data_IF_200017174910
#
_entry.id   IF_200017174910
#
_cell.length_a   1.000
_cell.length_b   1.000
_cell.length_c   1.000
_cell.angle_alpha   90.00
_cell.angle_beta   90.00
_cell.angle_gamma   90.00
#
_symmetry.space_group_name_H-M   'P 1'
#
loop_
_entity.id
_entity.type
_entity.pdbx_description
1 polymer ?
#
# COMPACT_ATOMS: atom_id res chain seq x y z
N UNK A 1 15.67 -11.49 9.20
CA UNK A 1 14.81 -11.61 10.29
C UNK A 1 13.93 -11.76 10.15
N UNK A 2 13.02 -12.60 10.86
CA UNK A 2 11.16 -13.09 11.12
C UNK A 2 10.46 -12.11 11.76
N UNK A 3 9.58 -11.37 11.00
CA UNK A 3 8.25 -11.03 11.34
C UNK A 3 6.78 -12.06 11.11
N UNK A 4 6.27 -11.85 12.38
CA UNK A 4 4.97 -12.21 12.58
C UNK A 4 4.15 -11.10 12.37
N UNK A 5 2.99 -11.47 11.32
CA UNK A 5 1.80 -10.28 10.92
C UNK A 5 0.98 -11.75 10.60
N UNK A 6 -0.22 -10.88 10.78
CA UNK A 6 -1.59 -10.89 10.33
C UNK A 6 -2.81 -9.96 10.83
N UNK A 7 -4.19 -10.36 10.48
CA UNK A 7 -4.99 -9.57 10.74
C UNK A 7 -6.42 -10.51 11.44
N UNK A 8 -7.30 -9.31 12.21
CA UNK A 8 -8.68 -10.18 12.50
C UNK A 8 -9.52 -8.81 11.97
N UNK A 9 -10.42 -9.01 11.06
CA UNK A 9 -11.16 -7.90 10.44
C UNK A 9 -12.80 -8.98 10.60
N UNK A 10 -13.45 -8.32 11.10
CA UNK A 10 -15.14 -8.48 11.26
C UNK A 10 -16.18 -7.36 10.29
N UNK A 11 -16.94 -8.16 9.42
CA UNK A 11 -17.93 -7.12 8.59
C UNK A 11 -19.24 -8.06 8.97
N UNK A 12 -19.68 -6.64 9.24
CA UNK A 12 -21.21 -7.12 9.23
C UNK A 12 -21.99 -6.75 7.93
N UNK A 13 -23.25 -7.94 7.58
CA UNK A 13 -23.52 -7.88 6.73
C UNK A 13 -25.34 -7.70 7.13
N UNK A 14 -26.10 -6.94 6.12
CA UNK A 14 -27.45 -7.41 6.54
C UNK A 14 -28.21 -8.11 5.80
N UNK A 15 -27.81 -8.64 4.48
CA UNK A 15 -28.04 -9.54 3.50
C UNK A 15 -26.74 -10.26 2.54
N UNK A 16 -26.75 -11.25 2.18
CA UNK A 16 -25.88 -12.36 1.57
C UNK A 16 -25.21 -11.46 0.90
N UNK A 17 -23.90 -11.17 0.95
CA UNK A 17 -23.15 -9.96 0.41
C UNK A 17 -22.41 -10.44 -0.28
N UNK A 18 -21.68 -10.34 -2.13
CA UNK A 18 -20.70 -10.73 -2.48
C UNK A 18 -19.40 -9.73 -1.93
N UNK A 19 -18.10 -10.73 -1.89
CA UNK A 19 -17.22 -9.98 -1.02
C UNK A 19 -16.14 -10.30 -1.67
N UNK A 20 -15.25 -8.78 -2.17
CA UNK A 20 -13.68 -9.07 -2.71
C UNK A 20 -13.06 -8.66 -1.94
N UNK A 21 -11.80 -9.11 -1.52
CA UNK A 21 -10.35 -9.22 -0.73
C UNK A 21 -9.03 -8.87 -1.07
N UNK A 22 -8.37 -7.68 -1.08
CA UNK A 22 -7.08 -8.17 -1.13
C UNK A 22 -6.30 -8.39 0.13
N UNK A 23 -6.33 -9.30 0.88
CA UNK A 23 -5.94 -10.01 2.35
C UNK A 23 -4.74 -10.74 2.46
N UNK A 24 -4.31 -11.23 1.27
CA UNK A 24 -3.22 -12.08 0.96
C UNK A 24 -1.69 -11.60 1.15
N UNK A 25 -0.79 -12.34 1.03
CA UNK A 25 0.68 -11.51 0.56
C UNK A 25 1.06 -11.71 -0.49
N UNK A 26 1.44 -11.08 -1.05
CA UNK A 26 1.42 -10.26 -2.77
C UNK A 26 2.53 -11.74 -3.28
N UNK A 27 1.82 -12.50 -3.98
CA UNK A 27 2.45 -13.75 -4.47
C UNK A 27 4.17 -13.55 -5.02
N UNK A 28 4.50 -12.47 -5.20
CA UNK A 28 5.93 -11.75 -5.75
C UNK A 28 6.70 -12.02 -3.38
N UNK A 29 6.00 -12.08 -2.68
CA UNK A 29 6.69 -12.41 -1.14
C UNK A 29 5.88 -14.05 -1.10
N UNK A 30 6.00 -14.83 -1.52
CA UNK A 30 5.11 -15.97 -1.14
C UNK A 30 6.31 -17.34 -1.00
N UNK A 31 7.71 -17.35 -1.45
CA UNK A 31 9.02 -18.10 -1.05
C UNK A 31 9.23 -17.70 0.33
N UNK A 32 8.78 -16.32 1.15
CA UNK A 32 9.69 -16.13 1.67
C UNK A 32 8.63 -16.59 3.31
N UNK A 33 7.13 -17.14 2.88
CA UNK A 33 6.68 -17.49 3.99
C UNK A 33 7.27 -18.48 4.70
N UNK A 34 7.79 -18.56 5.99
CA UNK A 34 7.73 -20.08 6.69
C UNK A 34 6.86 -20.26 7.43
N UNK A 35 5.54 -19.93 7.77
CA UNK A 35 4.26 -20.62 7.79
C UNK A 35 2.89 -20.03 7.17
N UNK A 36 2.37 -20.97 6.70
CA UNK A 36 1.03 -20.92 6.11
C UNK A 36 0.76 -19.40 6.36
N UNK A 37 0.37 -18.43 5.09
CA UNK A 37 -0.45 -17.33 5.16
C UNK A 37 -2.05 -17.63 4.71
N UNK A 38 -2.87 -18.87 5.35
CA UNK A 38 -4.08 -18.54 4.97
C UNK A 38 -4.89 -17.87 5.66
N UNK A 39 -5.83 -17.48 4.90
CA UNK A 39 -7.16 -17.06 5.41
C UNK A 39 -8.11 -17.93 5.99
N UNK A 40 -8.77 -17.12 7.46
CA UNK A 40 -9.83 -18.18 7.48
C UNK A 40 -10.98 -16.97 7.79
N UNK A 41 -12.14 -18.00 7.35
CA UNK A 41 -13.40 -17.59 7.75
C UNK A 41 -14.32 -18.25 8.26
N UNK A 42 -15.03 -17.91 9.08
CA UNK A 42 -16.00 -17.91 10.08
C UNK A 42 -17.42 -18.02 9.01
N UNK A 43 -17.61 -17.63 8.06
CA UNK A 43 -18.32 -18.04 7.04
C UNK A 43 -18.34 -19.26 6.16
N UNK A 44 -19.97 -19.97 5.49
CA UNK A 44 -19.57 -21.46 5.41
C UNK A 44 -19.38 -21.41 3.48
N UNK A 45 -19.43 -19.90 2.99
CA UNK A 45 -18.85 -19.78 1.99
C UNK A 45 -17.71 -19.51 1.57
N UNK A 46 -17.27 -21.14 0.41
CA UNK A 46 -15.58 -21.13 0.13
C UNK A 46 -14.68 -19.60 -0.29
N UNK A 47 -13.86 -19.65 0.06
CA UNK A 47 -12.51 -18.82 -0.36
C UNK A 47 -12.01 -18.68 -1.11
N UNK A 48 -12.53 -18.42 -3.16
CA UNK A 48 -11.98 -18.58 -3.71
C UNK A 48 -10.92 -17.45 -4.16
N UNK A 49 -9.63 -17.84 -4.65
CA UNK A 49 -8.56 -17.03 -4.93
C UNK A 49 -8.58 -16.86 -6.59
N UNK A 50 -8.09 -15.61 -7.21
CA UNK A 50 -7.52 -15.59 -7.95
C UNK A 50 -6.80 -14.69 -8.31
N UNK A 51 -5.84 -14.15 -9.62
CA UNK A 51 -4.91 -13.35 -9.75
C UNK A 51 -6.05 -11.93 -10.33
N UNK A 52 -5.39 -10.94 -9.65
CA UNK A 52 -5.66 -9.60 -10.86
C UNK A 52 -4.33 -9.46 -11.92
N UNK A 53 -5.00 -8.51 -12.56
CA UNK A 53 -4.18 -7.98 -13.43
C UNK A 53 -2.91 -7.07 -13.01
N UNK A 54 -2.96 -7.34 -11.73
CA UNK A 54 -1.71 -6.03 -10.84
C UNK A 54 -0.82 -7.44 -10.42
N UNK A 55 -1.25 -8.75 -10.35
CA UNK A 55 -0.34 -9.95 -9.53
C UNK A 55 -0.85 -10.01 -8.66
N UNK A 56 -2.14 -8.98 -7.90
CA UNK A 56 -2.27 -9.49 -6.76
C UNK A 56 -3.12 -10.78 -6.28
N UNK A 57 -2.82 -11.16 -5.37
CA UNK A 57 -3.96 -12.63 -4.74
C UNK A 57 -5.31 -11.64 -4.39
N UNK A 58 -6.22 -11.86 -5.20
CA UNK A 58 -7.54 -11.50 -4.83
C UNK A 58 -8.37 -12.73 -4.49
N UNK A 59 -8.90 -12.56 -3.16
CA UNK A 59 -9.90 -13.58 -2.50
C UNK A 59 -11.73 -13.46 -2.65
N UNK A 60 -12.43 -13.96 -3.44
CA UNK A 60 -13.60 -13.81 -3.46
C UNK A 60 -14.67 -14.88 -2.54
N UNK A 61 -15.64 -14.21 -1.82
CA UNK A 61 -16.84 -15.12 -0.96
C UNK A 61 -18.04 -14.26 -1.13
N UNK A 62 -18.67 -15.24 -0.45
CA UNK A 62 -20.01 -14.62 0.05
C UNK A 62 -19.91 -14.46 1.06
N UNK A 63 -20.53 -13.26 1.84
CA UNK A 63 -20.72 -13.06 3.04
C UNK A 63 -22.31 -13.33 3.95
N UNK A 64 -22.29 -14.14 4.56
CA UNK A 64 -23.24 -14.24 5.66
C UNK A 64 -24.30 -13.56 5.75
N UNK A 65 -25.41 -13.06 6.06
CA UNK A 65 -26.36 -12.06 6.95
C UNK A 65 -25.56 -12.57 8.54
N UNK A 66 -25.95 -11.45 9.06
CA UNK A 66 -24.77 -11.24 10.20
C UNK A 66 -23.31 -11.16 9.88
N UNK A 67 -22.51 -11.49 10.71
CA UNK A 67 -20.94 -11.23 11.15
C UNK A 67 -20.13 -12.08 10.54
N UNK A 68 -19.20 -12.16 9.31
CA UNK A 68 -18.15 -12.46 8.62
C UNK A 68 -17.33 -11.80 9.03
N UNK A 69 -16.07 -13.25 9.66
CA UNK A 69 -14.69 -12.60 10.52
C UNK A 69 -13.91 -12.96 8.99
N UNK A 70 -12.68 -12.78 9.18
CA UNK A 70 -11.78 -13.08 7.97
C UNK A 70 -10.60 -12.67 9.07
N UNK A 71 -9.50 -13.61 9.37
CA UNK A 71 -8.46 -13.90 9.67
C UNK A 71 -7.10 -14.22 9.36
N UNK A 72 -5.76 -13.98 9.56
CA UNK A 72 -4.84 -14.84 9.31
C UNK A 72 -3.41 -14.43 10.23
N UNK A 73 -2.61 -15.17 10.51
CA UNK A 73 -1.53 -14.96 11.29
C UNK A 73 -0.47 -16.44 10.62
N UNK A 74 0.59 -15.00 10.57
CA UNK A 74 1.84 -16.11 9.78
C UNK A 74 3.14 -15.65 10.21
N UNK A 75 3.93 -16.24 9.75
CA UNK A 75 5.51 -16.04 9.73
C UNK A 75 6.44 -15.90 8.76
N UNK A 76 7.13 -15.09 8.47
CA UNK A 76 7.78 -14.09 6.83
C UNK A 76 9.09 -14.12 7.40
N UNK A 77 9.90 -14.32 6.36
CA UNK A 77 11.21 -14.24 6.50
C UNK A 77 11.34 -12.76 5.80
N UNK A 78 12.37 -11.79 6.49
CA UNK A 78 12.71 -10.16 5.63
C UNK A 78 13.82 -10.65 5.86
N UNK A 79 14.50 -9.62 4.48
CA UNK A 79 15.75 -9.21 5.13
C UNK A 79 16.54 -8.66 6.11
N UNK A 80 15.40 -7.79 6.50
CA UNK A 80 16.34 -6.84 7.89
C UNK A 80 16.68 -5.68 7.42
N UNK A 81 17.02 -5.45 6.00
CA UNK A 81 17.46 -4.26 4.94
C UNK A 81 16.24 -3.13 5.22
N UNK A 82 16.78 -1.97 5.59
CA UNK A 82 15.79 -0.73 5.31
C UNK A 82 16.03 -1.04 3.45
N UNK A 83 14.54 0.14 3.15
CA UNK A 83 14.10 0.47 1.90
C UNK A 83 15.48 0.79 1.15
N UNK A 84 15.82 0.37 0.07
CA UNK A 84 17.10 1.03 -1.05
C UNK A 84 16.73 2.09 -1.05
N UNK A 85 18.58 2.67 -1.19
CA UNK A 85 18.42 4.18 -1.48
C UNK A 85 19.26 4.28 -2.50
N UNK A 86 18.75 4.96 -4.06
CA UNK A 86 19.71 4.68 -5.08
C UNK A 86 19.90 5.91 -5.78
N UNK A 87 20.60 6.85 -5.42
CA UNK A 87 20.75 8.23 -5.65
C UNK A 87 20.95 8.25 -6.93
N UNK A 88 22.03 7.47 -7.44
CA UNK A 88 22.11 7.10 -9.09
C UNK A 88 20.96 6.91 -10.01
N UNK A 89 20.16 6.17 -9.28
CA UNK A 89 18.96 5.62 -10.44
C UNK A 89 18.39 6.86 -11.12
N UNK A 90 18.43 6.98 -12.67
CA UNK A 90 17.69 7.91 -13.55
C UNK A 90 16.65 7.71 -13.82
N UNK A 91 16.46 8.73 -14.73
CA UNK A 91 14.38 8.66 -15.14
C UNK A 91 14.55 7.19 -16.28
N UNK A 92 14.27 6.94 -16.11
CA UNK A 92 13.84 5.70 -18.38
C UNK A 92 12.92 6.91 -18.63
N UNK A 93 13.30 7.24 -20.10
CA UNK A 93 12.96 7.76 -21.36
C UNK A 93 11.51 7.01 -21.62
N UNK A 94 10.78 7.56 -21.67
CA UNK A 94 9.30 7.32 -22.04
C UNK A 94 9.12 6.18 -23.31
N UNK A 95 10.21 6.71 -24.40
CA UNK A 95 9.97 5.82 -25.42
C UNK A 95 11.06 4.50 -25.20
N UNK A 96 11.63 4.03 -24.11
CA UNK A 96 11.84 3.50 -23.76
C UNK A 96 11.86 2.45 -22.11
N UNK A 97 10.42 2.80 -22.01
CA UNK A 97 9.62 2.51 -20.79
C UNK A 97 9.16 0.72 -20.72
N UNK A 98 9.21 -0.30 -20.37
CA UNK A 98 8.32 -1.31 -20.82
C UNK A 98 7.00 -1.39 -20.39
N UNK A 99 6.32 -1.84 -21.41
CA UNK A 99 5.01 -2.00 -21.89
C UNK A 99 3.89 -1.43 -20.17
N UNK A 100 4.43 -2.86 -18.81
CA UNK A 100 3.99 -2.69 -17.63
C UNK A 100 4.21 -2.02 -16.82
N UNK A 101 4.97 -0.90 -17.44
CA UNK A 101 4.93 0.48 -17.03
C UNK A 101 3.76 1.59 -16.88
N UNK A 102 3.71 1.81 -18.60
CA UNK A 102 3.33 2.72 -18.93
C UNK A 102 1.56 2.77 -18.35
N UNK A 103 0.71 1.77 -17.75
CA UNK A 103 -0.17 2.47 -16.98
C UNK A 103 0.16 2.75 -16.01
N UNK A 104 1.33 2.92 -15.14
CA UNK A 104 1.38 3.75 -14.07
C UNK A 104 2.11 5.42 -14.40
N UNK A 105 2.01 5.95 -15.82
CA UNK A 105 2.02 7.16 -16.17
C UNK A 105 1.03 7.95 -15.83
N UNK A 106 -0.48 7.24 -16.07
CA UNK A 106 -1.67 7.60 -16.33
C UNK A 106 -2.15 7.93 -15.31
N UNK A 107 -3.41 9.20 -15.19
CA UNK A 107 -3.88 9.66 -14.29
C UNK A 107 -5.13 8.08 -14.46
N UNK A 108 -6.25 8.30 -12.53
CA UNK A 108 -6.38 7.17 -12.00
C UNK A 108 -7.26 7.80 -10.63
N UNK A 109 -8.27 6.72 -9.97
CA UNK A 109 -9.64 7.15 -9.42
C UNK A 109 -9.27 8.52 -8.67
N UNK A 110 -8.23 8.07 -7.71
CA UNK A 110 -7.85 8.72 -6.23
C UNK A 110 -6.40 10.05 -7.07
N UNK A 111 -5.50 9.76 -8.22
CA UNK A 111 -4.61 10.06 -8.72
C UNK A 111 -4.97 11.16 -9.89
N UNK A 112 -4.73 12.35 -9.67
CA UNK A 112 -5.88 13.48 -10.45
C UNK A 112 -4.94 13.75 -11.09
N UNK A 113 -4.35 13.59 -11.98
CA UNK A 113 -3.17 14.20 -12.70
C UNK A 113 -3.12 15.31 -13.66
N UNK A 114 -4.66 15.58 -14.56
CA UNK A 114 -4.88 16.51 -14.65
C UNK A 114 -5.28 17.59 -14.00
N UNK A 115 -5.37 17.72 -12.76
CA UNK A 115 -5.60 18.60 -11.74
C UNK A 115 -3.94 19.30 -11.12
N UNK A 116 -3.10 18.37 -11.13
CA UNK A 116 -2.08 18.47 -10.19
C UNK A 116 -0.56 18.83 -11.30
N UNK A 117 -0.77 18.58 -12.92
CA UNK A 117 0.11 18.75 -13.54
C UNK A 117 1.22 20.06 -13.63
N UNK A 118 0.02 21.61 -13.94
CA UNK A 118 0.87 22.30 -13.76
C UNK A 118 1.42 22.89 -12.58
N UNK A 119 0.93 22.44 -11.33
CA UNK A 119 2.04 22.87 -10.30
C UNK A 119 2.83 21.71 -10.33
N UNK A 120 2.90 20.42 -10.73
CA UNK A 120 4.19 19.32 -10.53
C UNK A 120 5.06 20.30 -11.19
N UNK A 121 4.97 20.85 -12.38
CA UNK A 121 5.85 20.96 -13.19
C UNK A 121 6.29 22.47 -12.81
N UNK A 122 5.70 23.14 -12.01
CA UNK A 122 5.90 24.29 -11.32
C UNK A 122 7.47 24.37 -10.39
N UNK A 123 6.73 23.32 -9.14
CA UNK A 123 7.60 22.46 -8.49
C UNK A 123 9.11 22.06 -8.44
N UNK A 124 8.70 21.28 -9.70
CA UNK A 124 9.82 19.86 -9.54
C UNK A 124 10.36 19.96 -11.06
N UNK A 125 9.97 20.99 -12.22
CA UNK A 125 10.44 21.11 -13.56
C UNK A 125 12.31 21.18 -13.73
N UNK A 126 12.35 22.10 -12.52
CA UNK A 126 13.90 22.12 -12.55
C UNK A 126 14.58 21.06 -11.69
N UNK A 127 13.87 20.68 -10.88
CA UNK A 127 15.01 19.24 -9.81
C UNK A 127 15.57 18.52 -11.21
N UNK A 128 17.07 18.27 -10.45
CA UNK A 128 17.49 16.66 -10.95
C UNK A 128 16.56 15.96 -11.56
N UNK A 129 17.49 15.25 -12.54
CA UNK A 129 15.84 14.11 -12.54
C UNK A 129 16.23 12.49 -12.44
N UNK A 130 15.47 11.30 -11.95
CA UNK A 130 15.55 10.13 -11.73
C UNK A 130 15.42 10.29 -9.85
N UNK A 131 16.14 9.92 -9.36
CA UNK A 131 16.12 9.75 -7.68
C UNK A 131 15.58 10.93 -7.21
N UNK A 132 16.49 12.02 -7.23
CA UNK A 132 16.42 13.68 -6.82
C UNK A 132 15.40 14.16 -6.76
N UNK A 133 14.32 13.91 -7.88
CA UNK A 133 13.29 14.27 -8.38
C UNK A 133 12.72 13.60 -7.56
N UNK A 134 12.41 12.48 -7.68
CA UNK A 134 11.73 12.08 -6.92
C UNK A 134 11.65 12.27 -5.27
N UNK A 135 12.81 12.04 -4.49
CA UNK A 135 12.86 12.88 -3.24
C UNK A 135 12.33 13.74 -3.15
N UNK A 136 12.34 15.01 -3.96
CA UNK A 136 12.16 16.42 -3.83
C UNK A 136 10.40 16.04 -4.04
N UNK A 137 9.83 15.43 -4.57
CA UNK A 137 8.41 15.53 -4.67
C UNK A 137 7.81 14.62 -3.06
N UNK A 138 8.54 13.57 -2.73
CA UNK A 138 8.83 12.88 -1.22
C UNK A 138 8.62 13.84 -0.45
N UNK A 139 9.86 14.74 -0.37
CA UNK A 139 9.87 16.19 1.01
C UNK A 139 8.67 16.91 0.83
N UNK A 140 8.49 17.52 -0.35
CA UNK A 140 6.98 17.89 -0.38
C UNK A 140 5.43 17.76 0.04
N UNK A 141 5.73 16.89 -0.21
CA UNK A 141 4.39 15.81 0.25
C UNK A 141 4.28 15.70 1.76
N UNK A 142 5.98 14.92 2.48
CA UNK A 142 5.64 14.66 3.67
C UNK A 142 5.44 16.23 4.18
N UNK A 143 5.92 17.25 4.06
CA UNK A 143 6.19 18.71 4.41
C UNK A 143 4.50 19.71 4.59
N UNK A 144 3.81 18.73 3.04
CA UNK A 144 2.64 19.11 2.82
C UNK A 144 2.01 19.24 3.74
N UNK A 145 1.44 17.52 3.98
CA UNK A 145 0.47 16.89 4.55
C UNK A 145 0.73 16.82 6.40
N UNK A 146 -0.33 16.79 6.72
CA UNK A 146 -0.42 16.52 8.41
C UNK A 146 -1.06 15.07 8.48
N UNK A 147 -0.48 14.41 8.62
CA UNK A 147 -0.76 12.91 9.43
C UNK A 147 -1.73 13.13 10.71
N UNK A 148 -3.42 11.99 10.59
CA UNK A 148 -3.76 11.90 11.63
C UNK A 148 -4.99 10.79 11.16
N UNK A 149 -5.21 9.62 12.17
CA UNK A 149 -6.36 8.84 11.71
C UNK A 149 -7.77 9.57 11.73
N UNK A 150 -7.84 10.48 12.61
CA UNK A 150 -8.92 11.50 12.30
C UNK A 150 -9.27 11.94 10.98
N UNK A 151 -8.25 12.15 9.97
CA UNK A 151 -8.41 12.43 9.11
C UNK A 151 -9.00 11.58 7.90
N UNK A 152 -8.77 10.45 8.38
CA UNK A 152 -9.42 9.51 7.34
C UNK A 152 -10.53 9.31 6.72
N UNK A 153 -11.07 9.83 5.42
CA UNK A 153 -11.64 10.03 4.36
C UNK A 153 -11.69 8.61 3.08
N UNK A 154 -12.35 8.21 3.36
CA UNK A 154 -12.44 6.62 1.77
C UNK A 154 -12.56 7.45 0.63
N UNK A 155 -13.17 8.64 0.30
CA UNK A 155 -13.18 9.32 -0.91
C UNK A 155 -12.02 10.22 -1.06
N UNK A 156 -10.78 10.66 -0.77
CA UNK A 156 -10.44 11.42 -0.82
C UNK A 156 -9.19 11.09 -1.99
N UNK A 157 -8.83 12.24 -3.02
CA UNK A 157 -8.19 12.51 -3.86
C UNK A 157 -6.85 13.16 -3.17
N UNK A 158 -5.72 12.76 -4.05
CA UNK A 158 -4.77 13.13 -4.09
C UNK A 158 -4.64 15.09 -4.74
N UNK A 159 -5.62 15.33 -5.39
CA UNK A 159 -5.75 16.71 -5.18
C UNK A 159 -6.37 17.56 -4.20
N UNK A 160 -7.57 16.85 -3.47
CA UNK A 160 -7.85 17.14 -1.96
C UNK A 160 -7.32 17.03 -1.29
N UNK A 161 -6.10 16.20 -1.02
CA UNK A 161 -5.38 16.17 -0.05
C UNK A 161 -4.54 17.14 -0.16
N UNK A 162 -3.63 17.62 -0.92
CA UNK A 162 -3.04 18.50 -1.31
C UNK A 162 -3.67 20.22 -0.99
N UNK A 163 -5.07 20.04 -1.10
CA UNK A 163 -5.70 21.71 -0.75
C UNK A 163 -5.66 21.37 0.59
N UNK A 164 -6.52 20.20 1.35
CA UNK A 164 -6.88 19.99 2.77
C UNK A 164 -5.74 19.99 3.87
N UNK A 165 -4.60 19.68 3.31
CA UNK A 165 -3.41 19.63 4.01
C UNK A 165 -3.05 18.47 4.85
N UNK A 166 -4.30 17.30 5.06
CA UNK A 166 -4.33 17.00 5.72
C UNK A 166 -4.59 15.03 5.08
N UNK A 167 -4.58 13.89 6.07
CA UNK A 167 -4.06 12.84 5.76
C UNK A 167 -3.57 11.48 6.47
N UNK A 168 -4.10 10.43 5.74
CA UNK A 168 -3.67 8.90 6.03
C UNK A 168 -2.51 8.72 5.39
N UNK A 169 -2.02 7.61 5.60
CA UNK A 169 -0.99 7.55 4.78
C UNK A 169 -1.32 7.23 3.45
N UNK A 170 -2.19 6.30 2.81
CA UNK A 170 -2.78 6.79 2.09
C UNK A 170 -2.72 7.72 1.23
N UNK A 171 -3.40 8.47 1.00
CA UNK A 171 -3.46 10.29 0.90
C UNK A 171 -2.23 10.73 0.30
N UNK A 172 -0.86 10.62 1.51
CA UNK A 172 -0.12 10.75 1.46
C UNK A 172 0.99 9.66 0.30
N UNK A 173 0.52 8.80 -0.15
CA UNK A 173 0.90 7.75 -1.37
C UNK A 173 0.21 8.37 -2.47
N UNK A 174 -1.15 8.33 -2.72
CA UNK A 174 -1.77 8.97 -3.45
C UNK A 174 -1.29 10.63 -4.37
N UNK A 175 -1.10 11.64 -3.57
CA UNK A 175 -0.36 12.62 -3.60
C UNK A 175 0.93 12.57 -4.36
N UNK A 176 1.90 11.67 -3.85
CA UNK A 176 3.71 11.43 -4.74
C UNK A 176 3.38 10.37 -5.46
N UNK A 177 2.15 9.76 -5.79
CA UNK A 177 2.10 8.98 -7.28
C UNK A 177 1.86 9.86 -8.35
N UNK A 178 0.31 10.64 -7.92
CA UNK A 178 -0.05 11.89 -8.91
C UNK A 178 0.95 12.62 -9.40
N UNK A 179 1.85 13.15 -8.34
CA UNK A 179 3.11 14.34 -8.67
C UNK A 179 3.82 13.96 -9.37
N UNK A 180 4.48 12.68 -9.23
CA UNK A 180 5.92 11.51 -9.96
C UNK A 180 5.09 11.37 -11.30
N UNK A 181 3.98 10.85 -11.95
CA UNK A 181 3.52 10.69 -13.04
C UNK A 181 3.25 12.11 -13.86
N UNK A 182 2.80 12.93 -13.01
CA UNK A 182 2.51 14.20 -13.78
C UNK A 182 4.01 14.77 -13.95
N UNK A 183 4.94 14.51 -13.75
CA UNK A 183 6.75 14.65 -13.92
C UNK A 183 6.86 13.31 -14.81
N UNK A 184 6.28 12.26 -15.46
CA UNK A 184 6.33 11.59 -16.45
C UNK A 184 7.09 10.01 -16.05
N UNK A 185 6.99 9.93 -14.75
CA UNK A 185 7.89 8.79 -14.06
C UNK A 185 6.75 8.16 -13.49
N UNK A 186 7.19 6.48 -14.35
CA UNK A 186 5.93 5.87 -13.74
C UNK A 186 6.18 5.49 -11.89
N UNK A 187 4.65 5.45 -11.28
CA UNK A 187 4.40 5.75 -9.97
C UNK A 187 3.40 4.55 -9.74
N UNK A 188 3.50 3.94 -8.52
CA UNK A 188 2.39 2.67 -8.70
C UNK A 188 2.17 3.14 -6.87
N UNK A 189 0.99 2.79 -6.70
CA UNK A 189 0.21 2.79 -5.17
C UNK A 189 0.79 1.58 -4.79
N UNK A 190 1.45 0.61 -3.35
CA UNK A 190 1.67 0.09 -2.62
C UNK A 190 1.08 0.14 -1.58
N UNK A 191 0.20 -1.29 -0.43
CA UNK A 191 -0.03 -1.38 0.60
C UNK A 191 -0.01 -2.92 1.34
N UNK A 192 0.71 -3.42 2.34
CA UNK A 192 0.61 -3.69 2.79
C UNK A 192 1.21 -3.87 4.47
N UNK A 193 1.79 -4.91 5.03
CA UNK A 193 2.15 -4.54 6.58
C UNK A 193 3.45 -3.67 7.29
N UNK A 194 2.97 -3.02 7.46
CA UNK A 194 4.93 -2.28 7.91
C UNK A 194 4.70 -2.23 9.67
N UNK A 195 5.29 -2.65 10.48
CA UNK A 195 5.08 -2.73 12.25
C UNK A 195 6.27 -1.54 12.20
N UNK A 196 6.50 -1.52 13.48
CA UNK A 196 7.24 -0.44 14.59
C UNK A 196 8.99 -1.11 14.32
N UNK A 197 9.67 -2.24 13.32
CA UNK A 197 10.86 -2.52 13.25
C UNK A 197 11.32 -1.74 13.01
N UNK A 198 12.59 -1.59 13.97
CA UNK A 198 14.01 -0.46 13.62
C UNK A 198 13.60 1.09 13.68
N UNK A 199 13.17 1.29 14.29
CA UNK A 199 11.81 2.35 14.98
C UNK A 199 11.57 2.09 16.35
N UNK A 200 11.13 3.76 17.37
CA UNK A 200 10.61 3.53 18.48
C UNK A 200 9.54 3.21 18.27
N UNK A 201 8.54 2.16 19.15
CA UNK A 201 7.22 1.98 19.09
C UNK A 201 6.23 3.24 18.98
N UNK A 202 5.02 2.91 18.49
CA UNK A 202 4.40 3.63 18.02
C UNK A 202 2.87 3.99 19.21
N UNK A 203 2.43 4.80 19.77
CA UNK A 203 1.68 4.53 20.84
C UNK A 203 -0.11 4.79 19.54
N UNK A 204 -0.08 4.14 19.08
CA UNK A 204 -1.45 3.92 18.00
C UNK A 204 -1.64 2.56 17.68
N UNK A 205 -3.13 2.03 17.38
CA UNK A 205 -3.40 0.82 17.10
C UNK A 205 -2.82 0.15 15.75
N UNK A 206 -2.69 -0.29 15.36
CA UNK A 206 -1.48 -0.95 14.14
C UNK A 206 -2.41 -1.22 13.17
N UNK A 207 -2.02 -0.79 12.02
CA UNK A 207 -2.86 -0.88 10.45
C UNK A 207 -1.75 -0.97 9.65
N UNK A 208 -2.69 -1.30 8.31
CA UNK A 208 -2.30 -1.64 7.15
C UNK A 208 -1.57 -0.26 6.75
N UNK A 209 -0.45 -0.24 6.15
CA UNK A 209 -0.01 0.72 5.86
C UNK A 209 -0.20 1.04 4.28
N UNK A 210 0.21 2.36 3.42
CA UNK A 210 0.31 2.60 2.20
C UNK A 210 1.76 3.01 1.75
N UNK A 211 2.26 2.89 0.93
CA UNK A 211 3.50 3.68 0.41
C UNK A 211 3.53 3.70 -1.49
N UNK A 212 4.66 3.67 -1.84
CA UNK A 212 4.63 3.54 -3.32
C UNK A 212 6.11 3.22 -4.13
N UNK A 213 5.48 2.59 -5.40
CA UNK A 213 6.90 2.65 -5.79
C UNK A 213 7.09 2.91 -7.01
N UNK A 214 8.51 3.40 -7.25
CA UNK A 214 8.66 4.27 -8.30
C UNK A 214 9.72 3.51 -9.74
N UNK A 215 9.52 3.66 -10.83
CA UNK A 215 10.13 2.80 -11.91
C UNK A 215 11.25 3.97 -12.18
N UNK A 216 12.76 3.59 -11.77
CA UNK A 216 13.81 4.50 -12.28
C UNK A 216 15.14 3.27 -13.02
N UNK A 217 15.86 3.27 -13.70
CA UNK A 217 16.70 2.79 -13.82
C UNK A 217 16.30 1.82 -14.56
N UNK A 218 15.43 1.37 -15.13
CA UNK A 218 15.11 0.28 -15.08
C UNK A 218 14.36 -0.97 -14.22
N UNK A 219 13.93 0.00 -12.91
CA UNK A 219 13.42 -1.43 -11.99
C UNK A 219 12.32 -1.09 -11.10
N UNK A 220 11.78 -1.11 -10.07
CA UNK A 220 10.79 -0.60 -9.16
C UNK A 220 11.42 0.15 -7.43
N UNK A 221 11.71 1.34 -7.28
CA UNK A 221 11.86 1.20 -5.82
C UNK A 221 11.03 1.99 -5.07
N UNK A 222 11.27 1.49 -3.46
CA UNK A 222 9.99 1.71 -2.96
C UNK A 222 10.16 3.50 -2.08
N UNK A 223 9.46 4.10 -2.08
CA UNK A 223 9.38 5.11 -1.57
C UNK A 223 7.95 5.60 -0.42
N UNK A 224 8.37 6.13 0.40
CA UNK A 224 7.30 6.32 1.71
C UNK A 224 7.37 7.95 1.84
N UNK A 225 6.01 8.49 1.37
CA UNK A 225 5.85 10.33 1.47
C UNK A 225 5.31 10.43 2.96
N UNK A 226 4.58 9.43 3.89
CA UNK A 226 4.36 9.56 4.96
C UNK A 226 5.70 9.59 6.01
N UNK A 227 6.53 8.50 5.95
CA UNK A 227 7.66 8.68 6.89
C UNK A 227 8.82 9.63 6.46
N UNK A 228 9.14 9.36 4.96
CA UNK A 228 9.84 9.86 4.45
C UNK A 228 11.81 9.57 5.35
N UNK A 229 11.41 8.05 5.43
CA UNK A 229 12.93 7.39 5.78
C UNK A 229 12.60 6.08 5.79
N UNK A 230 13.73 5.56 5.02
CA UNK A 230 13.69 3.97 4.48
C UNK A 230 13.55 3.25 5.84
N UNK A 231 12.25 2.14 5.82
CA UNK A 231 11.75 1.46 6.45
C UNK A 231 12.29 -0.02 6.43
N UNK A 232 12.04 -0.99 8.00
CA UNK A 232 12.23 -1.90 7.58
C UNK A 232 10.93 -3.02 7.44
N UNK A 233 11.12 -4.08 6.86
CA UNK A 233 10.24 -5.18 7.08
C UNK A 233 8.58 -4.71 6.59
N UNK A 234 8.78 -3.61 5.20
CA UNK A 234 7.72 -4.28 4.71
C UNK A 234 7.09 -5.72 4.08
N UNK A 235 5.75 -6.31 4.64
CA UNK A 235 5.30 -7.24 3.26
C UNK A 235 3.98 -6.74 2.88
N UNK A 236 4.41 -6.41 1.24
CA UNK A 236 3.47 -6.76 0.35
C UNK A 236 2.59 -7.14 0.77
N UNK A 237 1.02 -6.93 0.23
CA UNK A 237 -0.22 -7.32 -0.17
C UNK A 237 -0.75 -6.89 -1.57
N UNK A 238 -0.76 -5.69 -1.74
CA UNK A 238 -1.05 -5.51 -3.51
C UNK A 238 -0.51 -4.33 -3.33
N UNK A 239 -0.54 -4.01 -5.03
CA UNK A 239 -0.05 -2.75 -5.72
C UNK A 239 -0.84 -2.85 -6.68
N UNK A 240 -1.17 -1.47 -7.33
CA UNK A 240 -2.06 -1.16 -8.27
C UNK A 240 -2.05 0.77 -8.32
N UNK A 241 -2.39 1.39 -9.42
CA UNK A 241 -2.41 2.52 -9.82
C UNK A 241 -2.99 3.24 -8.73
N UNK A 242 -3.70 2.84 -7.86
CA UNK A 242 -4.45 3.58 -6.34
C UNK A 242 -4.91 2.73 -5.67
N UNK A 243 -5.55 3.30 -4.71
CA UNK A 243 -6.75 2.27 -3.67
C UNK A 243 -7.74 1.70 -4.21
N UNK A 244 -8.02 2.35 -4.86
CA UNK A 244 -8.98 1.68 -5.70
C UNK A 244 -8.73 0.02 -6.60
N UNK A 245 -7.64 0.05 -6.79
CA UNK A 245 -7.06 -1.21 -7.25
C UNK A 245 -6.32 -1.90 -6.04
N UNK A 246 -6.20 -1.63 -4.86
CA UNK A 246 -5.63 -2.25 -3.90
C UNK A 246 -7.12 -2.04 -2.81
N UNK A 247 -7.84 -2.28 -2.63
CA UNK A 247 -8.99 -1.85 -1.90
C UNK A 247 -9.01 -3.71 -1.11
N UNK A 248 -8.60 -3.28 0.28
CA UNK A 248 -8.62 -4.19 1.64
C UNK A 248 -9.68 -4.95 1.30
N UNK A 249 -11.06 -4.60 1.10
CA UNK A 249 -11.99 -4.84 0.99
C UNK A 249 -13.07 -4.42 0.12
N UNK A 250 -14.09 -5.01 -0.70
CA UNK A 250 -14.91 -4.63 -1.48
C UNK A 250 -15.82 -5.02 -1.08
N UNK A 251 -17.42 -4.70 -0.75
CA UNK A 251 -18.84 -5.12 -0.64
C UNK A 251 -19.30 -4.81 -1.84
N UNK A 252 -20.18 -5.48 -2.51
CA UNK A 252 -21.36 -5.35 -3.82
C UNK A 252 -22.48 -5.43 -2.81
N UNK A 253 -22.66 -4.75 -1.76
CA UNK A 253 -23.88 -4.50 -0.58
C UNK A 253 -23.77 -3.90 0.32
N UNK A 254 -24.29 -3.65 1.33
CA UNK A 254 -24.51 -2.64 2.71
C UNK A 254 -23.73 -3.72 3.85
N UNK A 255 -22.35 -2.94 3.86
CA UNK A 255 -22.08 -3.83 4.58
C UNK A 255 -21.33 -2.94 5.62
N UNK A 256 -20.91 -2.96 7.04
CA UNK A 256 -19.99 -2.14 8.26
C UNK A 256 -19.00 -3.24 8.39
N UNK A 257 -17.92 -2.07 8.29
CA UNK A 257 -16.85 -2.98 9.79
C UNK A 257 -16.60 -2.38 11.19
N UNK A 258 -16.90 -4.06 11.95
CA UNK A 258 -17.28 -4.11 13.10
C UNK A 258 -15.73 -4.49 13.69
N UNK A 259 -14.49 -4.78 13.73
CA UNK A 259 -13.40 -5.04 14.38
C UNK A 259 -12.36 -4.96 13.13
N UNK A 260 -11.00 -4.41 12.98
CA UNK A 260 -10.28 -4.35 12.31
C UNK A 260 -8.81 -4.30 13.25
N UNK A 261 -7.80 -5.17 13.28
CA UNK A 261 -6.93 -5.36 14.08
C UNK A 261 -6.14 -6.32 13.41
N UNK A 262 -4.71 -5.21 13.34
CA UNK A 262 -3.60 -5.79 12.17
C UNK A 262 -2.33 -5.87 13.36
N UNK A 263 -1.70 -7.00 13.45
CA UNK A 263 0.10 -7.18 13.39
C UNK A 263 0.60 -7.43 12.83
N UNK A 264 2.10 -6.69 13.81
CA UNK A 264 2.86 -6.59 12.23
C UNK A 264 4.15 -6.60 13.82
N UNK A 265 5.09 -7.81 13.74
CA UNK A 265 6.23 -7.71 15.00
C UNK A 265 7.20 -8.62 14.36
N UNK A 266 8.33 -8.07 14.90
CA UNK A 266 9.94 -8.72 14.90
C UNK A 266 9.27 -10.12 15.91
N UNK A 267 9.99 -11.45 15.32
CA UNK A 267 10.14 -12.59 15.86
C UNK A 267 11.50 -12.57 16.84
N UNK A 268 11.35 -11.82 18.20
CA UNK A 268 12.23 -12.48 18.64
C UNK A 268 12.49 -13.29 19.25
N UNK A 269 14.12 -13.98 19.10
CA UNK A 269 14.79 -15.52 19.39
C UNK A 269 14.01 -16.58 20.62
N UNK A 270 13.43 -16.10 21.75
CA UNK A 270 13.20 -16.08 23.00
C UNK A 270 11.78 -17.15 22.48
N UNK A 271 11.09 -16.70 21.43
CA UNK A 271 9.62 -17.61 21.62
C UNK A 271 9.93 -18.99 20.63
N UNK A 272 11.00 -19.15 20.00
CA UNK A 272 11.28 -20.42 19.01
C UNK A 272 11.62 -21.38 20.02
N UNK A 273 11.78 -21.63 21.35
CA UNK A 273 12.35 -22.40 21.94
C UNK A 273 10.77 -22.66 23.23
N UNK A 274 9.98 -22.23 22.86
CA UNK A 274 8.31 -22.98 23.39
C UNK A 274 7.93 -24.16 22.83
#
# INVERSE_FOLDING_TARGET
MLIRAGYDISIQCDSETPLMALLSVHPSRAKDLRTPAVITSSGSSPLVGSLDWFGNLRTRTIAPVGTLRLATDFVIQDSGLPDEVAPWASEVPIAQLPDEAMTFLLGSRYCETDRLSEMAWALFGGTPRGWSRVQAIVDYVHNRLTFGYQFARATRTAWEAHEERVGVCRDFAHLAVALCRCMNIPARYATGYLGDIGIPPVDAPMDFSAWFEVFLGGRWFTFDARHNTPRVGRILMARGRDAADCAITTSFGQSRLLNFKVVTDEVRSAVLAA
#
